data_IF_118679148789
#
_entry.id   IF_118679148789
#
_cell.length_a   1.000
_cell.length_b   1.000
_cell.length_c   1.000
_cell.angle_alpha   90.00
_cell.angle_beta   90.00
_cell.angle_gamma   90.00
#
_symmetry.space_group_name_H-M   'P 1'
#
loop_
_entity.id
_entity.type
_entity.pdbx_description
1 polymer ?
#
# COMPACT_ATOMS: atom_id res chain seq x y z
N UNK A 1 -5.28 3.59 -10.82
CA UNK A 1 -5.84 3.53 -12.01
C UNK A 1 -5.06 3.31 -13.13
N UNK A 2 -4.07 3.53 -13.72
CA UNK A 2 -3.11 2.98 -14.64
C UNK A 2 -2.80 1.42 -14.66
N UNK A 3 -2.34 0.72 -13.65
CA UNK A 3 -1.85 -0.40 -13.19
C UNK A 3 -3.16 -1.36 -13.66
N UNK A 4 -4.23 -1.02 -13.03
CA UNK A 4 -5.29 -1.65 -13.19
C UNK A 4 -5.81 -1.55 -15.17
N UNK A 5 -6.12 -1.00 -15.77
CA UNK A 5 -6.29 -0.04 -16.76
C UNK A 5 -4.95 -1.19 -18.09
N UNK A 6 -3.95 -1.09 -18.02
CA UNK A 6 -3.28 -1.62 -18.29
C UNK A 6 -2.91 -3.87 -18.58
N UNK A 7 -3.70 -3.67 -16.74
CA UNK A 7 -3.98 -5.03 -16.72
C UNK A 7 -4.83 -5.92 -18.11
N UNK A 8 -6.02 -4.71 -18.12
CA UNK A 8 -6.86 -5.43 -19.24
C UNK A 8 -6.47 -5.13 -20.38
N UNK A 9 -5.65 -4.55 -20.54
CA UNK A 9 -4.70 -4.09 -22.11
C UNK A 9 -3.89 -5.23 -22.71
N UNK A 10 -4.03 -6.63 -21.56
CA UNK A 10 -2.55 -7.42 -21.88
C UNK A 10 -1.55 -6.75 -21.74
N UNK A 11 -1.15 -5.95 -20.75
CA UNK A 11 0.18 -5.67 -20.65
C UNK A 11 1.30 -6.00 -19.28
N UNK A 12 1.99 -6.66 -19.10
CA UNK A 12 2.51 -7.14 -18.03
C UNK A 12 2.99 -6.35 -17.04
N UNK A 13 2.27 -6.04 -16.56
CA UNK A 13 2.56 -4.97 -14.91
C UNK A 13 2.62 -5.52 -13.68
N UNK A 14 2.97 -7.27 -13.66
CA UNK A 14 2.45 -7.73 -12.62
C UNK A 14 1.34 -8.13 -11.75
N UNK A 15 0.39 -7.40 -12.51
CA UNK A 15 -1.11 -8.25 -12.59
C UNK A 15 -1.64 -8.52 -13.93
N UNK A 16 -2.68 -9.44 -13.72
CA UNK A 16 -2.96 -9.72 -15.22
C UNK A 16 -4.76 -9.28 -14.78
N UNK A 17 -5.70 -9.40 -16.07
CA UNK A 17 -6.97 -8.92 -16.13
C UNK A 17 -7.66 -9.83 -14.71
N UNK A 18 -7.25 -11.51 -15.03
CA UNK A 18 -7.99 -11.90 -14.30
C UNK A 18 -7.88 -12.13 -13.10
N UNK A 19 -6.69 -11.32 -12.38
CA UNK A 19 -6.06 -11.18 -10.96
C UNK A 19 -7.57 -9.99 -10.41
N UNK A 20 -7.41 -8.79 -11.38
CA UNK A 20 -8.64 -8.04 -11.51
C UNK A 20 -10.16 -8.29 -11.36
N UNK A 21 -10.36 -9.45 -11.83
CA UNK A 21 -11.58 -9.78 -12.03
C UNK A 21 -11.91 -10.68 -10.91
N UNK A 22 -10.85 -11.53 -10.01
CA UNK A 22 -10.83 -12.30 -9.19
C UNK A 22 -11.60 -11.32 -7.73
N UNK A 23 -10.65 -10.15 -7.71
CA UNK A 23 -10.88 -9.00 -6.27
C UNK A 23 -12.66 -8.71 -6.37
N UNK A 24 -12.99 -8.08 -8.11
CA UNK A 24 -13.91 -7.52 -8.27
C UNK A 24 -15.17 -8.71 -8.15
N UNK A 25 -15.09 -10.12 -8.49
CA UNK A 25 -16.01 -10.89 -8.19
C UNK A 25 -15.86 -11.18 -6.70
N UNK A 26 -15.23 -11.35 -5.77
CA UNK A 26 -15.30 -11.21 -4.19
C UNK A 26 -16.04 -10.31 -3.76
N UNK A 27 -16.08 -8.95 -4.43
CA UNK A 27 -17.16 -7.93 -3.51
C UNK A 27 -18.23 -7.88 -4.47
N UNK A 28 -18.56 -8.85 -5.28
CA UNK A 28 -19.95 -9.09 -6.07
C UNK A 28 -20.43 -10.19 -5.44
N UNK A 29 -19.88 -11.76 -4.80
CA UNK A 29 -20.45 -12.61 -4.44
C UNK A 29 -20.60 -12.49 -2.73
N UNK A 30 -20.18 -11.97 -2.19
CA UNK A 30 -20.41 -11.66 -0.70
C UNK A 30 -21.22 -10.11 -0.31
N UNK A 31 -21.25 -9.22 -1.65
CA UNK A 31 -22.73 -8.51 -1.42
C UNK A 31 -21.97 -7.38 -0.84
N UNK A 32 -20.67 -7.16 -0.57
CA UNK A 32 -19.84 -6.05 -0.19
C UNK A 32 -19.32 -4.76 -0.23
N UNK A 33 -19.60 -4.09 -1.49
CA UNK A 33 -19.72 -3.16 -2.05
C UNK A 33 -19.78 -1.55 -0.85
N UNK A 34 -21.19 -1.70 -0.52
CA UNK A 34 -21.79 -0.93 0.09
C UNK A 34 -21.56 -0.70 1.47
N UNK A 35 -21.13 -2.33 2.29
CA UNK A 35 -20.47 -2.13 3.77
C UNK A 35 -18.94 -1.76 3.42
N UNK A 36 -18.32 -2.08 2.53
CA UNK A 36 -17.23 -1.21 2.75
C UNK A 36 -17.06 0.20 2.63
N UNK A 37 -17.81 0.40 1.29
CA UNK A 37 -18.02 2.12 1.06
C UNK A 37 -18.16 3.07 2.22
N UNK A 38 -18.90 2.41 3.12
CA UNK A 38 -19.30 2.70 4.70
C UNK A 38 -18.01 3.03 5.27
N UNK A 39 -17.02 2.87 5.39
CA UNK A 39 -15.60 3.22 6.01
C UNK A 39 -15.39 4.53 5.57
N UNK A 40 -15.34 5.05 4.38
CA UNK A 40 -15.09 5.85 3.63
C UNK A 40 -16.10 7.28 4.52
N UNK A 41 -17.19 7.01 4.59
CA UNK A 41 -18.17 7.45 5.65
C UNK A 41 -18.02 7.96 6.65
N UNK A 42 -17.89 6.67 7.21
CA UNK A 42 -17.51 7.13 9.05
C UNK A 42 -16.34 7.62 9.24
N UNK A 43 -15.36 7.29 8.58
CA UNK A 43 -14.11 7.32 9.20
C UNK A 43 -12.99 8.38 8.36
N UNK A 44 -13.30 8.00 7.22
CA UNK A 44 -12.04 9.25 6.32
C UNK A 44 -12.61 10.28 6.43
N UNK A 45 -13.88 10.80 6.50
CA UNK A 45 -14.22 12.16 6.45
C UNK A 45 -13.39 12.83 7.87
N UNK A 46 -13.37 12.00 9.02
CA UNK A 46 -13.15 12.55 10.27
C UNK A 46 -11.92 12.25 10.78
N UNK A 47 -10.61 11.86 10.02
CA UNK A 47 -9.59 11.05 10.13
C UNK A 47 -8.67 12.35 9.83
N UNK A 48 -8.03 12.82 11.05
CA UNK A 48 -6.74 13.84 11.14
C UNK A 48 -5.33 12.75 10.55
N UNK A 49 -5.26 13.33 9.33
CA UNK A 49 -3.95 12.49 8.42
C UNK A 49 -2.48 13.10 9.20
N UNK A 50 -2.59 13.90 10.01
CA UNK A 50 -1.08 14.46 10.64
C UNK A 50 -0.36 13.73 11.68
N UNK A 51 0.59 13.92 11.87
CA UNK A 51 1.87 12.92 12.47
C UNK A 51 1.34 12.06 13.69
N UNK A 52 1.12 11.38 14.05
CA UNK A 52 0.51 10.51 15.24
C UNK A 52 1.79 10.28 16.21
N UNK A 53 2.81 10.74 15.67
CA UNK A 53 3.92 10.32 16.83
C UNK A 53 4.49 9.18 17.48
N UNK A 54 4.29 8.05 16.87
CA UNK A 54 3.95 6.79 17.05
C UNK A 54 5.28 6.16 17.56
N UNK A 55 5.38 5.82 18.60
CA UNK A 55 6.72 5.45 19.06
C UNK A 55 7.06 4.33 19.51
N UNK A 56 7.09 3.06 18.68
CA UNK A 56 7.35 1.59 18.16
C UNK A 56 7.59 2.10 17.30
N UNK A 57 9.08 0.77 17.14
CA UNK A 57 9.74 0.92 15.91
C UNK A 57 9.11 0.81 14.48
N UNK A 58 9.65 1.40 13.76
CA UNK A 58 8.50 1.51 12.28
C UNK A 58 9.07 1.17 11.23
N UNK A 59 9.17 0.52 10.38
CA UNK A 59 9.31 0.32 8.68
C UNK A 59 8.87 0.73 7.69
N UNK A 60 9.29 1.67 7.26
CA UNK A 60 8.84 2.76 5.90
C UNK A 60 9.65 2.18 4.24
N UNK A 61 8.62 1.51 3.17
CA UNK A 61 9.08 1.65 2.38
C UNK A 61 8.26 2.36 1.23
N UNK A 62 8.54 2.99 0.34
CA UNK A 62 8.22 3.94 -0.49
C UNK A 62 8.25 3.71 -1.99
N UNK A 63 6.68 2.97 -2.24
CA UNK A 63 6.72 2.40 -4.03
C UNK A 63 6.66 4.11 -4.61
N UNK A 64 6.98 4.28 -5.69
CA UNK A 64 6.89 5.32 -6.53
C UNK A 64 5.66 5.47 -7.38
N UNK A 65 4.87 4.76 -7.36
CA UNK A 65 3.34 4.60 -8.00
C UNK A 65 2.18 4.93 -7.03
N UNK A 66 2.83 4.98 -5.59
CA UNK A 66 1.76 5.25 -4.93
C UNK A 66 0.91 6.89 -4.37
N UNK A 67 -0.12 6.55 -4.26
CA UNK A 67 -1.25 7.52 -4.67
C UNK A 67 -0.50 8.81 -3.61
N UNK A 68 0.24 8.54 -2.45
CA UNK A 68 0.44 9.50 -1.13
C UNK A 68 2.30 9.28 -1.09
N UNK A 69 3.29 10.06 -2.34
CA UNK A 69 4.32 10.01 -2.14
C UNK A 69 4.95 10.33 -0.31
N UNK A 70 5.39 9.67 0.54
CA UNK A 70 6.30 10.13 1.65
C UNK A 70 7.35 10.17 1.86
N UNK A 71 7.89 11.74 2.18
CA UNK A 71 9.49 12.05 2.14
C UNK A 71 10.02 11.30 3.34
N UNK A 72 11.40 10.89 3.22
CA UNK A 72 12.01 10.69 4.63
C UNK A 72 11.70 11.44 5.89
N UNK A 73 11.94 12.75 5.82
CA UNK A 73 11.24 14.29 6.89
C UNK A 73 10.12 14.18 7.18
N UNK A 74 8.88 13.38 6.72
CA UNK A 74 7.55 13.45 6.89
C UNK A 74 7.16 12.45 7.75
N UNK A 75 7.90 11.04 7.12
CA UNK A 75 8.27 9.92 8.44
C UNK A 75 8.77 9.80 9.28
N UNK A 76 9.68 10.14 9.43
CA UNK A 76 10.80 10.39 10.62
C UNK A 76 10.09 11.64 11.30
N UNK A 77 9.18 12.48 11.74
CA UNK A 77 8.29 13.33 12.22
C UNK A 77 7.27 12.97 12.24
N UNK A 78 6.69 11.37 11.77
CA UNK A 78 5.68 10.59 12.53
C UNK A 78 5.62 9.79 13.51
N UNK A 79 7.65 8.95 12.91
CA UNK A 79 7.80 7.85 13.55
C UNK A 79 9.17 8.00 14.08
N UNK A 80 8.99 8.64 15.24
CA UNK A 80 10.29 8.69 15.86
C UNK A 80 11.25 7.57 15.96
N UNK A 81 10.69 6.41 16.19
CA UNK A 81 11.69 5.35 15.78
C UNK A 81 11.85 4.33 14.83
N UNK A 82 12.06 5.54 13.76
CA UNK A 82 11.49 4.90 12.54
C UNK A 82 13.37 4.05 11.94
N UNK A 83 13.17 2.12 11.80
CA UNK A 83 14.20 1.98 12.13
C UNK A 83 14.59 1.54 10.78
N UNK A 84 13.54 1.27 9.78
CA UNK A 84 14.12 1.40 8.21
C UNK A 84 12.98 2.25 7.35
N UNK A 85 14.04 3.12 6.01
CA UNK A 85 12.97 3.79 5.22
C UNK A 85 13.92 3.54 4.18
N UNK A 86 13.25 3.02 3.03
CA UNK A 86 13.11 3.06 1.50
C UNK A 86 12.75 3.34 0.71
N UNK A 87 13.27 3.86 -0.61
CA UNK A 87 12.53 4.23 -1.76
C UNK A 87 12.74 3.41 -2.85
N UNK A 88 11.70 2.91 -3.56
CA UNK A 88 12.02 2.03 -4.31
C UNK A 88 11.69 2.43 -5.61
N UNK A 89 12.38 1.44 -6.74
CA UNK A 89 12.38 1.78 -8.14
C UNK A 89 11.42 1.35 -9.10
N UNK A 90 10.38 0.87 -8.22
CA UNK A 90 9.19 0.22 -9.05
C UNK A 90 8.20 -0.40 -7.95
N UNK A 91 6.85 -0.30 -8.64
CA UNK A 91 5.51 -0.47 -8.13
C UNK A 91 4.92 0.53 -7.14
N UNK A 92 3.52 0.40 -6.96
CA UNK A 92 2.24 1.75 -6.49
C UNK A 92 1.93 1.45 -5.52
N UNK A 93 0.73 1.46 -5.67
CA UNK A 93 -0.70 1.81 -4.50
C UNK A 93 -0.98 0.04 -3.88
N UNK A 94 -1.16 -0.86 -4.79
CA UNK A 94 -1.27 -2.26 -4.24
C UNK A 94 -0.32 -3.34 -4.38
N UNK A 95 1.03 -2.67 -3.88
CA UNK A 95 2.85 -2.70 -3.89
C UNK A 95 2.63 -4.63 -3.04
N UNK A 96 1.73 -5.03 -2.80
CA UNK A 96 2.06 -6.72 -1.99
C UNK A 96 1.18 -7.72 -3.14
N UNK A 97 0.52 -6.90 -4.45
CA UNK A 97 -0.47 -7.25 -5.26
C UNK A 97 0.44 -7.18 -6.64
N UNK A 98 1.25 -6.52 -6.68
CA UNK A 98 2.26 -5.96 -8.14
C UNK A 98 3.56 -6.47 -8.16
N UNK A 99 4.19 -6.32 -6.80
CA UNK A 99 5.61 -6.67 -6.82
C UNK A 99 5.99 -7.44 -5.44
N UNK A 100 4.78 -8.70 -4.95
CA UNK A 100 5.20 -9.51 -3.74
C UNK A 100 6.54 -9.60 -3.39
N UNK A 101 7.24 -10.28 -4.07
CA UNK A 101 8.52 -10.18 -3.85
C UNK A 101 9.51 -9.27 -3.23
N UNK A 102 9.35 -8.24 -4.00
CA UNK A 102 10.21 -7.20 -3.32
C UNK A 102 9.46 -6.39 -2.33
N UNK A 103 8.14 -6.33 -1.89
CA UNK A 103 7.37 -6.25 -0.40
C UNK A 103 8.09 -7.27 0.51
N UNK A 104 7.94 -8.41 -0.17
CA UNK A 104 8.24 -9.03 1.35
C UNK A 104 10.20 -9.16 1.56
N UNK A 105 10.77 -8.75 0.55
CA UNK A 105 12.38 -8.71 1.24
C UNK A 105 12.49 -7.57 1.79
N UNK A 106 11.96 -6.09 1.45
CA UNK A 106 11.62 -5.14 2.59
C UNK A 106 11.00 -5.01 3.72
N UNK A 107 10.26 -5.89 4.11
CA UNK A 107 9.83 -6.95 5.45
C UNK A 107 10.85 -7.49 5.83
N UNK A 108 11.43 -8.44 5.43
CA UNK A 108 12.53 -8.95 5.71
C UNK A 108 13.68 -7.97 6.37
N UNK A 109 13.59 -7.30 5.63
CA UNK A 109 15.20 -6.31 5.49
C UNK A 109 14.93 -5.10 6.89
N UNK A 110 13.65 -4.85 6.74
CA UNK A 110 13.12 -3.66 7.57
C UNK A 110 12.72 -3.75 8.71
N UNK A 111 12.51 -5.24 9.03
CA UNK A 111 12.22 -5.89 10.61
C UNK A 111 13.27 -6.72 11.10
N UNK A 112 14.53 -6.40 10.13
CA UNK A 112 15.72 -7.52 10.23
C UNK A 112 15.86 -7.18 11.79
N UNK A 113 16.55 -6.27 12.20
CA UNK A 113 16.32 -5.53 13.91
C UNK A 113 15.68 -6.41 15.20
N UNK A 114 14.69 -6.54 14.32
CA UNK A 114 13.61 -7.05 15.23
C UNK A 114 13.39 -8.25 15.75
N UNK A 115 14.67 -9.17 15.35
CA UNK A 115 14.22 -10.88 15.11
C UNK A 115 15.36 -11.41 15.77
#
# INVERSE_FOLDING_TARGET
LRLIARAFDGESTGLTRDDVLDNATLFWLTNTTISAARLYWEGFAKTDLGPKNVSIPVAVSVFPDEVYYTPRTWAARAYPKLVHYKQLDKGGHFAAWEQPKLLVDEMRVGLKSLR
#
